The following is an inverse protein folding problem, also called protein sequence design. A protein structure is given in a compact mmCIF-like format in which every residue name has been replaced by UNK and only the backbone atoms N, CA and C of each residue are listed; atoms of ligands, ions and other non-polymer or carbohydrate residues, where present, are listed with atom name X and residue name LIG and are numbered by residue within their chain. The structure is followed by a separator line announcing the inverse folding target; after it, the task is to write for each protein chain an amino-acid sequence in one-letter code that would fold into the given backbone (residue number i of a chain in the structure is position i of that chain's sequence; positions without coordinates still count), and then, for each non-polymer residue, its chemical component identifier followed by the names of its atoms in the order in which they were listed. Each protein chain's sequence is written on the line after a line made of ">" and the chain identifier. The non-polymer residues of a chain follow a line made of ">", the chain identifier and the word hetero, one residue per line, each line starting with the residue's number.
data_IF_275408273951
#
_entry.id   IF_275408273951
#
_cell.length_a   1.000
_cell.length_b   1.000
_cell.length_c   1.000
_cell.angle_alpha   90.00
_cell.angle_beta   90.00
_cell.angle_gamma   90.00
#
_symmetry.space_group_name_H-M   'P 1'
#
loop_
_entity.id
_entity.type
_entity.pdbx_description
1 polymer ?
#
# COMPACT_ATOMS: atom_id res chain seq x y z
N UNK A 1 -17.17 -17.93 -65.23
CA UNK A 1 -16.29 -18.45 -64.44
C UNK A 1 -17.02 -17.55 -63.03
N UNK A 2 -17.39 -17.93 -62.30
CA UNK A 2 -18.82 -16.98 -61.55
C UNK A 2 -17.79 -17.16 -60.34
N UNK A 3 -17.20 -15.80 -59.56
CA UNK A 3 -16.55 -14.99 -58.51
C UNK A 3 -18.10 -15.13 -57.03
N UNK A 4 -18.02 -16.37 -56.40
CA UNK A 4 -18.77 -15.92 -55.33
C UNK A 4 -18.37 -15.11 -54.12
N UNK A 5 -18.64 -14.00 -53.58
CA UNK A 5 -18.53 -13.68 -52.46
C UNK A 5 -19.21 -13.87 -51.24
N UNK A 6 -18.74 -14.71 -50.40
CA UNK A 6 -19.13 -14.83 -48.80
C UNK A 6 -19.14 -13.60 -47.94
N UNK A 7 -20.39 -13.08 -47.10
CA UNK A 7 -20.76 -12.19 -46.03
C UNK A 7 -20.26 -12.83 -45.08
N UNK A 8 -19.58 -12.13 -43.92
CA UNK A 8 -19.01 -12.47 -42.54
C UNK A 8 -20.20 -12.60 -41.29
N UNK A 9 -20.85 -12.93 -42.04
CA UNK A 9 -22.37 -13.20 -41.30
C UNK A 9 -23.05 -14.23 -40.76
N UNK A 10 -22.47 -15.66 -41.61
CA UNK A 10 -23.35 -17.06 -41.33
C UNK A 10 -22.33 -17.87 -40.33
N UNK A 11 -21.66 -18.02 -40.06
CA UNK A 11 -20.54 -18.69 -39.02
C UNK A 11 -20.91 -18.39 -37.39
N UNK A 12 -22.18 -17.64 -36.85
CA UNK A 12 -22.24 -17.79 -35.69
C UNK A 12 -23.39 -18.08 -35.18
N UNK A 13 -24.14 -18.90 -36.25
CA UNK A 13 -25.74 -19.34 -36.04
C UNK A 13 -25.34 -20.92 -35.26
N UNK A 14 -24.54 -21.56 -36.16
CA UNK A 14 -24.46 -23.03 -36.21
C UNK A 14 -23.79 -23.82 -34.52
N UNK A 15 -23.07 -22.92 -33.53
CA UNK A 15 -22.55 -23.28 -32.40
C UNK A 15 -23.53 -22.77 -31.33
N UNK A 16 -25.25 -22.12 -31.63
CA UNK A 16 -26.22 -22.47 -30.64
C UNK A 16 -27.42 -23.03 -30.47
N UNK A 17 -27.26 -24.34 -31.49
CA UNK A 17 -27.62 -24.92 -31.89
C UNK A 17 -28.14 -26.15 -31.02
N UNK A 18 -26.92 -26.51 -30.60
CA UNK A 18 -26.85 -28.03 -30.50
C UNK A 18 -26.18 -28.75 -28.99
N UNK A 19 -26.73 -27.39 -28.10
CA UNK A 19 -26.28 -27.76 -27.23
C UNK A 19 -27.29 -27.65 -25.21
N UNK A 20 -28.48 -27.54 -26.18
CA UNK A 20 -30.03 -27.95 -25.48
C UNK A 20 -30.71 -29.50 -25.15
N UNK A 21 -29.93 -30.28 -25.29
CA UNK A 21 -30.46 -31.90 -25.17
C UNK A 21 -29.78 -32.95 -24.53
N UNK A 22 -29.03 -32.20 -23.88
CA UNK A 22 -28.80 -33.37 -22.19
C UNK A 22 -28.66 -32.26 -21.07
N UNK A 23 -29.69 -32.25 -20.46
CA UNK A 23 -30.10 -31.70 -18.87
C UNK A 23 -30.08 -32.97 -18.73
N UNK A 24 -29.51 -33.24 -17.86
CA UNK A 24 -28.93 -34.44 -16.98
C UNK A 24 -27.60 -34.01 -16.05
N UNK A 25 -28.09 -33.57 -14.55
CA UNK A 25 -27.41 -33.50 -13.30
C UNK A 25 -26.02 -33.48 -13.61
N UNK A 26 -25.15 -32.25 -13.75
CA UNK A 26 -24.08 -32.18 -13.00
C UNK A 26 -23.75 -30.62 -12.72
N UNK A 27 -23.96 -30.41 -11.71
CA UNK A 27 -23.39 -29.70 -11.26
C UNK A 27 -21.72 -29.76 -10.96
N UNK A 28 -21.83 -29.01 -12.01
CA UNK A 28 -19.96 -29.28 -12.15
C UNK A 28 -19.64 -27.70 -11.41
N UNK A 29 -19.55 -27.90 -9.42
CA UNK A 29 -19.21 -27.19 -8.76
C UNK A 29 -17.62 -27.01 -9.28
N UNK A 30 -17.34 -25.72 -10.02
CA UNK A 30 -16.14 -24.44 -10.02
C UNK A 30 -15.82 -24.75 -8.74
N UNK A 31 -14.68 -25.33 -8.21
CA UNK A 31 -14.09 -25.41 -6.92
C UNK A 31 -13.39 -23.50 -6.94
N UNK A 32 -14.30 -22.74 -6.43
CA UNK A 32 -13.14 -21.48 -6.37
C UNK A 32 -12.43 -22.05 -5.31
N UNK A 33 -10.94 -21.81 -5.60
CA UNK A 33 -9.98 -21.72 -4.97
C UNK A 33 -10.12 -21.06 -3.96
N UNK A 34 -9.41 -21.45 -2.91
CA UNK A 34 -10.19 -20.65 -1.25
C UNK A 34 -9.24 -19.57 -1.20
N UNK A 35 -8.95 -18.71 -1.60
CA UNK A 35 -8.32 -17.49 -1.51
C UNK A 35 -9.18 -16.67 -0.74
N UNK A 36 -9.31 -16.16 0.41
CA UNK A 36 -9.82 -15.30 1.07
C UNK A 36 -10.76 -16.24 2.04
N UNK A 37 -10.36 -17.11 2.91
CA UNK A 37 -11.11 -17.57 4.00
C UNK A 37 -11.19 -16.93 5.33
N UNK A 38 -10.42 -15.93 5.50
CA UNK A 38 -10.33 -15.13 6.37
C UNK A 38 -11.39 -14.26 6.66
N UNK A 39 -12.34 -13.40 5.80
CA UNK A 39 -13.70 -12.38 5.76
C UNK A 39 -14.69 -13.08 5.38
N UNK A 40 -15.17 -14.40 6.14
CA UNK A 40 -16.59 -14.58 6.04
C UNK A 40 -17.54 -13.38 6.47
N UNK A 41 -18.60 -13.02 6.48
CA UNK A 41 -19.41 -11.96 6.68
C UNK A 41 -19.93 -12.95 7.66
N UNK A 42 -20.01 -11.18 8.64
CA UNK A 42 -21.76 -12.20 9.82
C UNK A 42 -22.89 -12.48 9.45
N UNK A 43 -23.10 -12.06 8.28
CA UNK A 43 -24.60 -12.55 7.44
C UNK A 43 -23.85 -12.63 6.44
N UNK A 44 -24.51 -13.50 5.35
CA UNK A 44 -24.42 -13.24 3.90
C UNK A 44 -26.18 -13.93 2.76
N UNK A 45 -26.11 -12.88 2.04
CA UNK A 45 -27.17 -13.01 1.57
C UNK A 45 -27.15 -13.29 -0.20
N UNK A 46 -27.53 -14.54 -0.36
CA UNK A 46 -27.72 -14.63 -1.79
C UNK A 46 -28.67 -13.98 -2.56
N UNK A 47 -29.13 -14.65 -3.85
CA UNK A 47 -30.04 -14.43 -5.06
C UNK A 47 -30.92 -12.91 -4.15
N UNK A 48 -30.06 -11.72 -4.57
CA UNK A 48 -30.66 -10.53 -4.54
C UNK A 48 -31.60 -9.49 -4.96
N UNK A 49 -32.36 -10.35 -5.37
CA UNK A 49 -33.80 -10.04 -6.56
C UNK A 49 -34.80 -9.45 -5.55
N UNK A 50 -34.84 -10.41 -4.66
CA UNK A 50 -35.75 -9.96 -3.40
C UNK A 50 -35.50 -9.19 -2.25
N UNK A 51 -35.34 -8.24 -1.81
CA UNK A 51 -34.33 -7.56 -0.91
C UNK A 51 -35.00 -7.73 0.33
N UNK A 52 -36.08 -8.33 0.75
CA UNK A 52 -37.02 -7.88 1.65
C UNK A 52 -36.57 -8.53 3.13
N UNK A 53 -36.10 -9.69 2.69
CA UNK A 53 -35.12 -10.46 4.12
C UNK A 53 -33.98 -9.63 4.58
N UNK A 54 -33.75 -9.25 3.71
CA UNK A 54 -31.80 -8.38 3.64
C UNK A 54 -32.41 -6.94 4.73
N UNK A 55 -33.33 -6.21 4.46
CA UNK A 55 -34.30 -5.20 4.40
C UNK A 55 -34.74 -5.41 6.26
N UNK A 56 -35.60 -6.56 6.47
CA UNK A 56 -35.89 -7.08 7.82
C UNK A 56 -34.14 -7.00 8.95
N UNK A 57 -33.57 -7.65 8.07
CA UNK A 57 -32.53 -8.40 9.16
C UNK A 57 -31.64 -7.26 9.70
N UNK A 58 -31.55 -6.13 8.75
CA UNK A 58 -30.42 -4.90 8.78
C UNK A 58 -31.34 -3.69 9.77
N UNK A 59 -32.72 -3.73 9.85
CA UNK A 59 -33.25 -3.16 10.53
C UNK A 59 -32.89 -2.25 11.67
N UNK A 60 -32.50 -0.99 11.93
CA UNK A 60 -32.00 -0.35 12.92
C UNK A 60 -30.67 -0.91 13.53
N UNK A 61 -30.19 -1.46 12.32
CA UNK A 61 -28.82 -2.09 12.72
C UNK A 61 -27.75 -0.93 12.22
N UNK A 62 -26.55 -0.93 12.55
CA UNK A 62 -25.18 0.31 12.02
C UNK A 62 -23.89 -1.33 11.73
N UNK A 63 -23.36 -0.51 10.61
CA UNK A 63 -22.14 -1.90 10.32
C UNK A 63 -21.79 -1.43 8.93
N UNK A 64 -20.62 -2.60 8.20
CA UNK A 64 -19.88 -2.59 7.53
C UNK A 64 -20.75 -3.58 6.55
N UNK A 65 -20.54 -3.40 4.89
CA UNK A 65 -21.12 -4.62 4.40
C UNK A 65 -20.19 -4.56 3.26
N UNK A 66 -20.64 -5.71 2.44
CA UNK A 66 -19.32 -5.92 1.07
C UNK A 66 -20.56 -6.31 -0.23
N UNK A 67 -20.31 -5.39 -1.10
CA UNK A 67 -21.40 -6.68 -2.64
C UNK A 67 -20.10 -6.95 -2.79
N UNK A 68 -20.22 -8.15 -3.39
CA UNK A 68 -19.30 -9.20 -4.29
C UNK A 68 -19.78 -9.89 -5.99
N UNK A 69 -19.22 -8.61 -6.84
CA UNK A 69 -19.68 -9.69 -8.27
C UNK A 69 -19.62 -11.10 -8.25
N UNK A 70 -20.63 -12.11 -8.59
CA UNK A 70 -19.61 -13.37 -8.83
C UNK A 70 -19.63 -13.61 -9.99
N UNK A 71 -19.56 -12.88 -11.20
CA UNK A 71 -19.01 -13.18 -12.41
C UNK A 71 -17.83 -12.71 -12.61
N UNK A 72 -17.08 -11.97 -11.25
CA UNK A 72 -15.79 -11.52 -12.14
C UNK A 72 -14.85 -11.32 -10.29
N UNK A 73 -15.70 -11.74 -9.50
CA UNK A 73 -15.25 -11.79 -7.82
C UNK A 73 -14.53 -10.15 -7.71
N UNK A 74 -15.67 -9.32 -8.20
CA UNK A 74 -15.00 -7.65 -8.09
C UNK A 74 -15.67 -7.10 -6.95
N UNK A 75 -15.52 -6.34 -5.94
CA UNK A 75 -16.04 -6.12 -4.66
C UNK A 75 -16.42 -4.63 -4.67
N UNK A 76 -17.65 -4.32 -3.64
CA UNK A 76 -17.36 -2.74 -3.30
C UNK A 76 -17.60 -3.26 -1.77
N UNK A 77 -17.12 -2.61 -1.18
CA UNK A 77 -17.37 -1.80 0.54
C UNK A 77 -17.80 -0.47 0.80
N UNK A 78 -18.91 -0.69 1.63
CA UNK A 78 -19.22 0.49 2.64
C UNK A 78 -19.93 0.36 4.06
N UNK A 79 -19.87 1.41 4.38
CA UNK A 79 -20.86 1.34 5.81
C UNK A 79 -22.63 2.19 6.00
N UNK A 80 -22.94 2.28 7.13
CA UNK A 80 -23.51 2.52 7.45
C UNK A 80 -24.21 3.15 8.63
N UNK A 81 -24.28 3.84 9.51
CA UNK A 81 -25.35 4.16 10.30
C UNK A 81 -26.95 3.61 10.45
N UNK A 82 -27.56 3.47 9.59
CA UNK A 82 -29.02 2.70 9.53
C UNK A 82 -28.32 1.92 8.05
N UNK A 83 -28.39 0.68 8.27
CA UNK A 83 -27.70 -0.36 6.95
C UNK A 83 -29.32 -0.67 6.11
N UNK A 84 -30.49 -0.75 6.82
CA UNK A 84 -31.77 -1.25 6.22
C UNK A 84 -31.86 -0.06 5.15
N UNK A 85 -31.97 1.03 6.16
CA UNK A 85 -32.23 2.58 4.72
C UNK A 85 -30.84 2.66 3.76
N UNK A 86 -30.15 2.41 3.94
CA UNK A 86 -28.67 1.87 3.08
C UNK A 86 -28.67 0.98 1.58
N UNK A 87 -28.71 -0.01 2.20
CA UNK A 87 -29.44 -1.16 1.55
C UNK A 87 -30.02 -0.49 0.57
N UNK A 88 -31.73 0.04 0.95
CA UNK A 88 -32.68 -0.36 0.37
C UNK A 88 -32.55 0.87 -0.38
N UNK A 89 -31.95 1.56 -0.77
CA UNK A 89 -30.82 2.33 -2.09
C UNK A 89 -30.29 1.75 -3.31
N UNK A 90 -29.67 1.28 -2.41
CA UNK A 90 -29.01 -0.44 -3.59
C UNK A 90 -29.91 -0.58 -4.34
N UNK A 91 -31.32 -1.55 -4.21
CA UNK A 91 -32.26 -2.43 -4.59
C UNK A 91 -33.01 -1.05 -4.95
N UNK A 92 -32.99 -0.08 -5.31
CA UNK A 92 -34.01 0.83 -5.93
C UNK A 92 -33.53 1.03 -7.39
N UNK A 93 -33.98 0.37 -8.32
CA UNK A 93 -32.89 0.61 -10.11
C UNK A 93 -33.80 1.89 -10.56
N UNK A 94 -34.73 2.54 -10.22
CA UNK A 94 -34.59 3.84 -10.00
C UNK A 94 -34.05 4.81 -9.06
N UNK A 95 -33.62 4.76 -8.16
CA UNK A 95 -33.09 5.95 -7.21
C UNK A 95 -31.62 5.63 -7.77
N UNK A 96 -31.10 4.37 -7.99
CA UNK A 96 -29.51 4.42 -8.67
C UNK A 96 -29.80 5.24 -10.08
N UNK A 97 -30.66 5.00 -10.99
CA UNK A 97 -30.48 5.52 -12.34
C UNK A 97 -30.45 7.47 -12.04
N UNK A 98 -31.32 7.96 -10.92
CA UNK A 98 -31.23 9.35 -10.25
C UNK A 98 -29.88 9.29 -9.80
N UNK A 99 -29.66 8.81 -9.02
CA UNK A 99 -28.42 9.24 -8.49
C UNK A 99 -27.18 9.06 -9.42
N UNK A 100 -26.89 8.22 -10.27
CA UNK A 100 -26.07 8.41 -11.67
C UNK A 100 -26.19 9.64 -12.54
N UNK A 101 -27.57 10.35 -12.50
CA UNK A 101 -27.00 12.01 -12.93
C UNK A 101 -26.48 12.62 -12.33
N UNK A 102 -26.25 12.08 -11.12
CA UNK A 102 -25.68 13.77 -10.61
C UNK A 102 -24.18 13.09 -9.83
N UNK A 103 -23.65 11.85 -9.74
CA UNK A 103 -22.97 11.34 -9.15
C UNK A 103 -22.36 10.08 -10.05
N UNK A 104 -20.90 10.21 -9.92
CA UNK A 104 -19.99 8.52 -11.02
C UNK A 104 -20.05 7.31 -10.14
N UNK A 105 -20.66 6.67 -9.75
CA UNK A 105 -20.60 5.53 -8.74
C UNK A 105 -20.31 3.93 -9.58
N UNK A 106 -19.40 3.65 -9.71
CA UNK A 106 -19.12 2.17 -9.99
C UNK A 106 -19.66 1.52 -9.88
N UNK A 107 -20.14 0.97 -8.44
CA UNK A 107 -20.76 0.26 -7.76
C UNK A 107 -22.48 0.12 -8.31
N UNK A 108 -23.27 1.30 -8.22
CA UNK A 108 -24.50 1.47 -8.85
C UNK A 108 -24.75 1.22 -10.68
N UNK A 109 -23.70 1.19 -10.82
CA UNK A 109 -23.60 0.92 -12.50
C UNK A 109 -23.47 -0.82 -12.78
N UNK A 110 -22.76 -1.05 -11.93
CA UNK A 110 -22.27 -2.33 -11.95
C UNK A 110 -23.93 -3.14 -11.43
N UNK A 111 -24.27 -2.84 -10.86
CA UNK A 111 -25.75 -3.15 -10.17
C UNK A 111 -26.71 -3.37 -11.25
N UNK A 112 -26.87 -2.02 -11.93
CA UNK A 112 -27.88 -1.73 -12.99
C UNK A 112 -27.35 -2.80 -14.48
N UNK A 113 -25.76 -2.85 -14.62
CA UNK A 113 -25.53 -3.96 -15.64
C UNK A 113 -25.06 -4.88 -15.80
N UNK A 114 -25.41 -5.61 -14.28
CA UNK A 114 -25.03 -7.19 -14.11
C UNK A 114 -26.05 -7.57 -13.49
N UNK A 115 -27.51 -7.01 -13.27
CA UNK A 115 -28.08 -7.45 -12.39
C UNK A 115 -28.21 -7.86 -10.66
N UNK A 116 -29.10 -8.01 -9.84
CA UNK A 116 -28.84 -8.60 -8.44
C UNK A 116 -28.77 -9.68 -8.26
N UNK A 117 -29.04 -11.08 -9.14
CA UNK A 117 -28.56 -12.27 -9.19
C UNK A 117 -27.31 -12.46 -9.36
N UNK A 118 -26.38 -11.72 -10.09
CA UNK A 118 -24.92 -11.51 -10.21
C UNK A 118 -23.89 -10.91 -8.74
N UNK A 119 -24.58 -10.64 -7.74
CA UNK A 119 -24.33 -10.48 -6.94
C UNK A 119 -24.54 -10.88 -5.29
N UNK A 120 -23.63 -11.21 -4.62
CA UNK A 120 -24.26 -11.23 -3.14
C UNK A 120 -23.57 -10.10 -2.56
N UNK A 121 -24.50 -9.98 -1.29
CA UNK A 121 -24.12 -9.21 0.17
C UNK A 121 -23.36 -9.94 1.27
N UNK A 122 -22.88 -9.34 1.82
CA UNK A 122 -21.87 -9.61 2.84
C UNK A 122 -22.21 -8.41 4.03
N UNK A 123 -22.58 -8.94 5.46
CA UNK A 123 -22.45 -8.03 6.14
C UNK A 123 -21.27 -8.23 6.75
N UNK A 124 -20.04 -7.50 6.49
CA UNK A 124 -19.05 -8.06 7.13
C UNK A 124 -19.20 -8.02 9.08
N UNK A 125 -19.14 -7.12 9.24
CA UNK A 125 -19.12 -6.45 10.74
C UNK A 125 -20.51 -5.49 11.05
N UNK A 126 -21.46 -5.70 12.36
CA UNK A 126 -22.09 -4.69 12.78
C UNK A 126 -21.21 -4.16 14.12
N UNK A 127 -21.27 -3.35 13.78
CA UNK A 127 -20.58 -1.75 14.80
C UNK A 127 -21.25 -0.58 15.15
N UNK A 128 -20.81 -0.02 15.94
CA UNK A 128 -21.44 0.80 16.71
C UNK A 128 -21.58 2.33 15.96
N UNK A 129 -22.36 2.85 15.46
CA UNK A 129 -22.72 3.75 14.89
C UNK A 129 -20.95 4.94 14.50
N UNK A 130 -20.91 5.48 15.46
CA UNK A 130 -19.58 5.81 15.67
C UNK A 130 -18.46 5.71 14.85
N UNK A 131 -18.54 3.91 14.82
CA UNK A 131 -17.34 3.37 13.83
C UNK A 131 -17.30 3.09 12.81
N UNK A 132 -17.75 3.40 12.09
CA UNK A 132 -18.53 3.02 10.91
C UNK A 132 -17.60 3.49 10.27
N UNK A 133 -17.26 4.50 9.87
CA UNK A 133 -16.62 5.20 8.96
C UNK A 133 -14.99 4.40 9.12
N UNK A 134 -14.62 4.30 10.71
CA UNK A 134 -13.47 3.30 10.58
C UNK A 134 -12.99 2.41 10.33
N UNK A 135 -14.35 1.11 10.37
CA UNK A 135 -14.26 0.03 10.13
C UNK A 135 -14.28 0.14 8.54
N UNK A 136 -14.96 0.78 8.04
CA UNK A 136 -15.20 0.78 6.64
C UNK A 136 -13.78 1.05 6.35
N UNK A 137 -12.78 1.74 6.49
CA UNK A 137 -11.54 2.40 6.41
C UNK A 137 -10.75 0.79 6.56
N UNK A 138 -10.26 -0.33 7.19
CA UNK A 138 -10.02 -1.37 7.86
C UNK A 138 -10.41 -1.63 6.69
N UNK A 139 -11.65 -2.42 6.72
CA UNK A 139 -12.06 -3.15 5.40
C UNK A 139 -11.27 -2.93 3.78
N UNK A 140 -11.55 -1.49 3.42
CA UNK A 140 -11.32 -1.06 2.32
C UNK A 140 -9.86 -1.31 1.93
N UNK A 141 -8.57 -1.12 3.36
CA UNK A 141 -7.20 -1.25 2.82
C UNK A 141 -6.58 -2.70 2.85
N UNK A 142 -7.18 -3.30 3.95
CA UNK A 142 -7.13 -5.12 3.92
C UNK A 142 -7.75 -5.46 2.63
N UNK A 143 -8.98 -5.06 1.81
CA UNK A 143 -9.43 -5.80 0.87
C UNK A 143 -9.64 -5.15 -0.48
N UNK A 144 -8.56 -3.88 -0.50
CA UNK A 144 -8.50 -2.96 -1.44
C UNK A 144 -9.65 -3.80 -2.93
N UNK A 145 -10.65 -3.04 -2.38
CA UNK A 145 -12.20 -3.43 -3.52
C UNK A 145 -11.88 -2.24 -4.59
N UNK A 146 -12.49 -3.38 -5.59
CA UNK A 146 -12.35 -2.80 -6.97
C UNK A 146 -13.33 -1.60 -7.29
N UNK A 147 -14.57 -1.75 -6.86
CA UNK A 147 -15.46 -0.80 -7.01
C UNK A 147 -15.50 0.66 -6.00
N UNK A 148 -14.77 0.49 -4.85
CA UNK A 148 -14.59 2.32 -4.45
C UNK A 148 -13.64 3.04 -4.93
N UNK A 149 -14.32 4.24 -5.74
CA UNK A 149 -13.24 4.73 -6.22
C UNK A 149 -11.80 5.76 -5.18
N UNK A 150 -12.83 6.29 -4.26
CA UNK A 150 -12.39 6.79 -3.22
C UNK A 150 -11.77 5.67 -2.12
N UNK A 151 -10.06 5.54 -1.85
CA UNK A 151 -9.41 5.00 -0.78
C UNK A 151 -9.31 5.29 0.28
N UNK A 152 -9.85 7.05 0.86
CA UNK A 152 -10.29 7.17 2.10
C UNK A 152 -11.63 6.62 2.40
N UNK A 153 -12.38 6.07 3.55
CA UNK A 153 -13.89 6.11 3.93
C UNK A 153 -14.26 7.21 4.46
N UNK A 154 -15.54 7.78 3.48
CA UNK A 154 -15.99 8.89 3.94
C UNK A 154 -15.71 10.00 3.37
N UNK A 155 -14.43 9.61 3.00
CA UNK A 155 -13.84 11.56 1.90
C UNK A 155 -13.62 11.04 0.66
N UNK A 156 -13.55 12.32 0.14
CA UNK A 156 -12.77 12.25 -1.70
C UNK A 156 -10.92 12.50 -1.56
N UNK A 157 -10.54 12.59 -0.27
CA UNK A 157 -9.08 12.45 -0.44
C UNK A 157 -8.25 11.69 -0.54
N UNK A 158 -7.17 11.96 -1.67
CA UNK A 158 -6.04 11.36 -1.98
C UNK A 158 -6.97 10.16 -3.35
N UNK A 159 -8.63 10.88 -4.30
CA UNK A 159 -8.68 10.18 -5.00
C UNK A 159 -8.20 11.06 -6.06
N UNK A 160 -7.74 10.02 -7.00
CA UNK A 160 -7.21 10.02 -8.14
C UNK A 160 -7.85 11.00 -9.29
N UNK A 161 -7.64 12.78 -9.88
CA UNK A 161 -8.83 12.97 -10.15
C UNK A 161 -7.68 13.00 -12.18
N UNK A 162 -8.54 13.43 -12.91
CA UNK A 162 -8.25 13.55 -14.08
C UNK A 162 -7.74 15.17 -14.57
N UNK A 163 -6.66 15.21 -15.32
CA UNK A 163 -6.24 16.84 -15.20
C UNK A 163 -7.25 17.86 -15.85
N UNK A 164 -8.16 17.18 -16.63
CA UNK A 164 -9.02 18.04 -17.14
C UNK A 164 -9.73 18.11 -16.00
N UNK A 165 -10.02 17.28 -15.04
CA UNK A 165 -11.01 17.70 -13.85
C UNK A 165 -10.38 18.81 -12.71
N UNK A 166 -8.89 18.74 -13.14
CA UNK A 166 -7.88 19.55 -11.67
C UNK A 166 -8.39 20.76 -12.11
N UNK A 167 -7.67 20.87 -13.97
CA UNK A 167 -8.42 21.76 -14.42
C UNK A 167 -9.15 22.90 -13.89
N UNK A 168 -10.17 22.20 -14.36
CA UNK A 168 -11.84 22.97 -14.12
C UNK A 168 -12.15 23.54 -12.94
N UNK A 169 -11.34 22.20 -11.75
CA UNK A 169 -11.39 22.97 -10.40
C UNK A 169 -10.82 24.42 -9.90
N UNK A 170 -9.22 23.94 -10.62
CA UNK A 170 -8.08 24.95 -10.33
C UNK A 170 -9.39 26.61 -10.89
N UNK A 171 -9.52 26.46 -12.20
CA UNK A 171 -10.43 27.32 -12.75
C UNK A 171 -12.00 28.01 -11.50
N UNK A 172 -12.45 27.13 -11.70
CA UNK A 172 -13.32 27.24 -10.46
C UNK A 172 -12.65 28.17 -9.64
N UNK A 173 -12.06 27.88 -8.43
CA UNK A 173 -11.47 28.37 -7.65
C UNK A 173 -10.53 30.22 -7.94
N UNK A 174 -10.18 30.01 -9.16
CA UNK A 174 -9.21 31.89 -9.19
C UNK A 174 -10.60 32.24 -9.61
N UNK A 175 -11.94 31.88 -10.50
CA UNK A 175 -13.53 32.69 -10.18
C UNK A 175 -13.40 33.22 -8.91
N UNK A 176 -13.53 31.80 -7.81
CA UNK A 176 -14.13 32.49 -6.78
C UNK A 176 -12.87 33.29 -5.94
N UNK A 177 -11.43 33.16 -6.03
CA UNK A 177 -10.98 34.24 -5.24
C UNK A 177 -11.11 35.81 -6.43
N UNK A 178 -11.12 35.58 -7.55
CA UNK A 178 -11.52 37.02 -8.38
C UNK A 178 -13.02 37.42 -7.69
N UNK A 179 -13.75 37.19 -7.43
CA UNK A 179 -14.81 37.92 -6.97
C UNK A 179 -14.64 38.38 -5.76
N UNK A 180 -13.61 37.60 -4.92
CA UNK A 180 -13.61 38.12 -3.09
C UNK A 180 -12.37 39.48 -3.32
N UNK A 181 -11.87 39.12 -4.77
CA UNK A 181 -10.60 40.06 -4.19
C UNK A 181 -11.44 41.63 -5.07
N UNK A 182 -11.33 43.02 -4.19
CA UNK A 182 -11.89 44.05 -4.37
C UNK A 182 -10.66 44.98 -5.43
N UNK A 183 -10.60 43.73 -6.52
CA UNK A 183 -9.24 44.60 -7.40
C UNK A 183 -10.30 44.86 -8.71
N UNK A 184 -10.07 45.62 -9.69
CA UNK A 184 -10.27 46.39 -10.81
C UNK A 184 -9.53 45.52 -11.81
N UNK A 185 -9.81 44.07 -12.04
CA UNK A 185 -8.50 43.57 -13.10
C UNK A 185 -9.81 43.08 -13.71
N UNK A 186 -9.70 42.16 -14.74
CA UNK A 186 -10.62 41.41 -15.59
C UNK A 186 -10.10 39.90 -14.74
N UNK A 187 -10.52 39.02 -15.12
CA UNK A 187 -10.03 37.64 -14.95
C UNK A 187 -8.75 37.27 -15.42
N UNK A 188 -8.37 37.01 -16.84
CA UNK A 188 -7.12 37.40 -16.95
C UNK A 188 -5.94 37.70 -16.41
N UNK A 189 -6.16 39.19 -16.23
CA UNK A 189 -5.17 39.62 -15.40
C UNK A 189 -5.20 39.67 -13.99
N UNK A 190 -6.00 39.33 -13.16
CA UNK A 190 -6.17 38.47 -12.13
C UNK A 190 -5.35 37.50 -11.94
N UNK A 191 -5.87 36.45 -12.81
CA UNK A 191 -4.92 35.08 -13.18
C UNK A 191 -3.61 35.42 -13.38
N UNK A 192 -3.34 35.81 -14.11
CA UNK A 192 -1.98 36.40 -14.40
C UNK A 192 -0.69 37.16 -12.97
N UNK A 193 -1.72 37.76 -12.29
CA UNK A 193 -1.28 38.55 -11.27
C UNK A 193 -0.85 37.21 -10.24
N UNK A 194 -1.92 37.10 -9.71
CA UNK A 194 -2.15 35.48 -8.99
C UNK A 194 -0.52 34.78 -9.03
N UNK A 195 -0.62 34.59 -10.50
CA UNK A 195 0.37 33.54 -10.85
C UNK A 195 1.33 33.99 -10.53
N UNK A 196 2.20 35.06 -11.16
CA UNK A 196 3.13 35.94 -10.64
C UNK A 196 3.76 35.80 -9.38
N UNK A 197 2.56 36.67 -7.98
CA UNK A 197 3.06 36.22 -6.57
C UNK A 197 3.35 34.99 -6.21
N UNK A 198 3.18 33.83 -6.67
CA UNK A 198 2.93 32.74 -6.36
C UNK A 198 4.92 32.23 -7.01
N UNK A 199 5.07 32.68 -8.34
CA UNK A 199 6.28 32.33 -8.97
C UNK A 199 7.20 33.22 -7.88
N UNK A 200 7.15 34.49 -7.54
CA UNK A 200 8.20 35.49 -6.44
C UNK A 200 8.17 34.52 -5.33
N UNK A 201 7.15 34.19 -4.66
CA UNK A 201 6.89 33.52 -3.45
C UNK A 201 7.73 32.18 -3.75
N UNK A 202 8.02 31.51 -4.82
CA UNK A 202 8.85 30.36 -4.62
C UNK A 202 10.41 30.23 -4.75
N UNK A 203 10.70 31.66 -5.87
CA UNK A 203 11.67 32.06 -6.11
C UNK A 203 12.44 32.27 -4.76
N UNK A 204 11.90 33.16 -3.70
CA UNK A 204 12.25 33.41 -2.22
C UNK A 204 12.59 32.41 -1.60
N UNK A 205 11.59 31.44 -1.69
CA UNK A 205 11.96 29.83 -1.01
C UNK A 205 13.52 29.34 -1.47
N UNK A 206 13.27 29.18 -2.93
CA UNK A 206 14.71 28.52 -3.33
C UNK A 206 15.66 29.25 -2.81
N UNK A 207 16.19 30.58 -3.23
CA UNK A 207 17.06 31.61 -2.21
C UNK A 207 17.24 31.05 -1.15
N UNK A 208 16.31 30.83 -0.19
CA UNK A 208 16.41 30.36 1.36
C UNK A 208 17.48 29.07 1.98
N UNK A 209 16.37 28.14 0.35
CA UNK A 209 17.04 26.92 0.36
C UNK A 209 18.53 26.97 0.07
N UNK A 210 18.95 27.78 -0.77
CA UNK A 210 20.55 27.42 -1.52
C UNK A 210 20.91 27.99 -0.46
N UNK A 211 21.02 28.93 0.29
CA UNK A 211 21.77 29.41 1.69
C UNK A 211 21.72 28.71 2.79
N UNK A 212 20.91 27.94 3.04
CA UNK A 212 21.03 27.36 4.03
C UNK A 212 21.78 25.53 3.67
N UNK A 213 21.50 25.55 2.13
CA UNK A 213 22.52 24.40 1.76
C UNK A 213 23.81 24.85 1.95
N UNK A 214 24.47 26.05 1.70
CA UNK A 214 25.78 26.09 1.30
C UNK A 214 26.43 26.63 2.88
N UNK A 215 25.60 26.89 3.90
CA UNK A 215 26.27 27.22 5.02
C UNK A 215 26.13 25.44 5.77
N UNK A 216 25.59 24.61 5.35
CA UNK A 216 25.80 23.06 5.57
C UNK A 216 27.00 22.71 4.86
N UNK A 217 27.55 22.90 3.84
CA UNK A 217 28.54 23.02 2.95
C UNK A 217 29.72 23.65 3.28
N UNK A 218 29.61 24.81 3.73
CA UNK A 218 30.68 25.41 4.72
C UNK A 218 30.94 25.23 5.98
N UNK A 219 30.15 24.71 6.47
CA UNK A 219 30.33 23.99 8.01
C UNK A 219 31.15 22.48 7.98
N UNK A 220 30.64 22.01 6.71
CA UNK A 220 31.29 20.50 6.61
C UNK A 220 32.54 20.49 6.01
N UNK A 221 33.33 21.30 6.37
CA UNK A 221 35.16 21.46 6.17
C UNK A 221 35.68 20.80 8.08
N UNK A 222 35.82 19.07 7.22
CA UNK A 222 36.12 18.24 8.10
C UNK A 222 36.89 18.48 9.18
N UNK A 223 36.39 18.98 10.49
CA UNK A 223 37.78 19.09 11.66
C UNK A 223 38.70 17.91 11.72
N UNK A 224 40.03 18.45 11.51
CA UNK A 224 41.31 17.22 11.36
C UNK A 224 41.01 16.15 12.71
N UNK A 225 39.98 16.16 13.55
CA UNK A 225 39.43 15.49 14.70
C UNK A 225 38.85 14.37 13.99
N UNK A 226 37.86 14.63 13.28
CA UNK A 226 37.14 13.96 12.19
C UNK A 226 37.41 12.76 11.51
N UNK A 227 38.91 13.61 10.60
CA UNK A 227 39.61 12.58 9.75
C UNK A 227 40.78 11.89 10.56
N UNK A 228 41.14 12.19 11.45
CA UNK A 228 41.63 11.24 12.42
C UNK A 228 40.69 10.07 13.02
N UNK A 229 39.40 10.20 13.40
CA UNK A 229 38.49 9.56 13.54
C UNK A 229 38.14 7.92 12.47
N UNK A 230 38.19 8.75 11.51
CA UNK A 230 37.80 7.93 10.37
C UNK A 230 39.34 6.75 9.79
N UNK A 231 40.38 7.59 10.02
CA UNK A 231 41.44 6.88 9.97
C UNK A 231 41.84 5.73 10.66
N UNK A 232 41.57 6.32 12.25
CA UNK A 232 41.38 5.21 13.13
C UNK A 232 40.30 4.09 12.94
N UNK A 233 39.20 4.21 12.52
CA UNK A 233 38.29 3.62 11.91
C UNK A 233 38.55 2.32 11.28
N UNK A 234 39.16 3.05 9.94
CA UNK A 234 39.48 2.04 8.47
C UNK A 234 40.38 1.71 9.04
N UNK A 235 41.54 1.56 9.89
CA UNK A 235 42.58 0.82 10.90
C UNK A 235 42.49 -0.09 11.47
N UNK A 236 41.21 -0.11 11.66
CA UNK A 236 40.35 -1.07 12.59
C UNK A 236 39.92 -2.09 11.85
N UNK A 237 39.12 -1.69 11.00
CA UNK A 237 38.76 -3.20 10.03
C UNK A 237 39.75 -3.71 9.49
N UNK A 238 41.05 -3.14 9.07
CA UNK A 238 42.12 -4.16 8.88
C UNK A 238 42.96 -5.18 9.61
N UNK A 239 42.35 -5.15 11.04
CA UNK A 239 42.96 -6.11 12.09
C UNK A 239 42.25 -7.60 11.70
N UNK A 240 43.19 -8.24 11.78
CA UNK A 240 42.99 -9.71 11.69
C UNK A 240 42.64 -10.11 12.92
N UNK A 241 41.61 -11.10 13.32
CA UNK A 241 40.83 -11.48 14.39
C UNK A 241 41.62 -12.48 14.60
N UNK A 242 41.92 -12.86 15.98
CA UNK A 242 42.48 -13.47 16.90
C UNK A 242 41.59 -14.54 17.58
N UNK A 243 41.93 -16.07 17.42
CA UNK A 243 41.32 -17.03 17.81
C UNK A 243 41.97 -17.57 18.94
N UNK A 244 41.26 -17.17 20.63
CA UNK A 244 41.97 -17.93 21.99
C UNK A 244 41.08 -19.14 22.88
N UNK A 245 41.85 -20.10 22.61
CA UNK A 245 41.11 -21.27 22.81
C UNK A 245 41.45 -21.39 24.59
N UNK A 246 40.57 -21.22 25.81
CA UNK A 246 41.05 -21.43 26.91
C UNK A 246 41.11 -23.39 27.21
N UNK A 247 42.52 -23.72 27.49
CA UNK A 247 42.71 -25.26 27.52
C UNK A 247 41.91 -25.65 28.94
N UNK A 248 41.43 -24.81 29.84
CA UNK A 248 40.55 -25.76 31.12
C UNK A 248 39.27 -25.65 30.92
N UNK A 249 38.68 -24.90 29.46
CA UNK A 249 37.39 -24.68 29.53
C UNK A 249 36.74 -25.69 28.23
N UNK A 250 37.43 -25.86 27.07
CA UNK A 250 37.65 -26.14 25.79
C UNK A 250 36.98 -24.56 24.94
N UNK A 251 36.94 -23.60 25.94
CA UNK A 251 36.49 -22.74 25.03
C UNK A 251 37.21 -21.68 24.01
N UNK A 252 36.53 -21.67 22.95
CA UNK A 252 37.27 -20.35 22.31
C UNK A 252 37.30 -18.97 21.93
N UNK A 253 37.60 -18.22 22.07
CA UNK A 253 36.66 -16.60 22.06
C UNK A 253 37.39 -15.91 21.54
N UNK A 254 36.54 -15.30 19.83
CA UNK A 254 37.27 -14.93 18.75
C UNK A 254 37.50 -13.28 19.02
N UNK A 255 38.57 -12.47 19.04
CA UNK A 255 38.58 -11.07 19.58
C UNK A 255 38.57 -10.00 18.19
N UNK A 256 38.16 -9.32 17.72
CA UNK A 256 38.38 -8.46 16.69
C UNK A 256 39.99 -7.77 16.33
N UNK A 257 40.62 -8.09 17.00
CA UNK A 257 42.52 -7.75 17.13
C UNK A 257 43.06 -8.52 18.24
N UNK A 258 44.42 -8.55 17.73
CA UNK A 258 45.68 -9.02 18.79
C UNK A 258 45.76 -8.17 19.87
N UNK A 259 45.30 -6.89 19.03
CA UNK A 259 45.38 -5.95 20.78
C UNK A 259 44.25 -5.73 21.72
N UNK A 260 42.76 -6.64 21.57
CA UNK A 260 41.38 -6.73 21.78
C UNK A 260 42.03 -7.96 22.62
N UNK A 261 42.90 -9.01 22.71
CA UNK A 261 43.12 -10.04 22.79
C UNK A 261 44.38 -9.96 23.98
N UNK A 262 44.93 -9.10 23.56
CA UNK A 262 46.00 -8.58 24.49
C UNK A 262 45.40 -8.13 25.55
N UNK A 263 44.70 -7.18 25.44
CA UNK A 263 43.67 -6.47 26.88
C UNK A 263 43.11 -7.66 27.50
N UNK A 264 42.72 -8.37 27.03
CA UNK A 264 40.87 -9.31 27.70
C UNK A 264 41.94 -10.76 28.33
N UNK A 265 43.45 -10.86 28.29
CA UNK A 265 44.05 -11.86 28.85
C UNK A 265 45.04 -11.38 29.53
N UNK A 266 45.20 -9.52 29.98
CA UNK A 266 46.10 -9.07 30.55
C UNK A 266 47.38 -9.26 29.88
N UNK A 267 47.75 -9.63 28.72
CA UNK A 267 49.30 -9.55 27.94
C UNK A 267 49.99 -8.62 27.53
N UNK A 268 50.66 -8.44 26.83
CA UNK A 268 50.91 -7.58 26.15
C UNK A 268 51.15 -7.99 24.71
N UNK A 269 50.87 -6.93 24.09
CA UNK A 269 50.52 -7.00 22.60
C UNK A 269 51.24 -7.96 21.32
N UNK A 270 53.11 -7.66 21.95
CA UNK A 270 53.74 -8.27 21.51
C UNK A 270 53.72 -9.61 21.82
N UNK A 271 53.05 -10.42 23.02
CA UNK A 271 53.21 -11.51 23.23
C UNK A 271 51.90 -12.46 22.29
N UNK A 272 50.47 -11.96 22.34
CA UNK A 272 50.29 -12.38 21.18
C UNK A 272 50.86 -12.07 19.50
N UNK A 273 50.96 -11.27 19.29
CA UNK A 273 51.60 -11.37 18.10
C UNK A 273 53.01 -12.34 18.12
N UNK A 274 53.83 -12.34 19.01
CA UNK A 274 55.03 -13.28 18.78
C UNK A 274 54.28 -14.67 17.99
N UNK A 275 53.13 -15.13 19.28
CA UNK A 275 52.42 -16.24 19.58
C UNK A 275 51.62 -16.77 17.99
N UNK A 276 51.06 -15.08 17.65
CA UNK A 276 50.07 -15.76 15.71
C UNK A 276 51.33 -15.77 14.98
N UNK A 277 52.60 -15.08 15.23
CA UNK A 277 53.96 -15.37 14.41
C UNK A 277 54.39 -16.74 14.44
N UNK A 278 54.31 -17.61 15.81
CA UNK A 278 54.63 -19.17 15.78
C UNK A 278 56.00 -18.82 16.24
N UNK A 279 56.32 -17.96 16.78
CA UNK A 279 57.51 -17.92 17.64
C UNK A 279 57.90 -18.51 19.15
N UNK A 280 56.72 -18.54 19.73
CA UNK A 280 56.36 -19.03 20.65
C UNK A 280 54.96 -20.40 20.94
N UNK A 281 55.28 -21.33 20.89
CA UNK A 281 54.20 -22.57 21.00
C UNK A 281 53.63 -22.98 22.03
N UNK A 282 54.25 -22.37 23.03
CA UNK A 282 53.53 -22.91 24.18
C UNK A 282 52.37 -21.62 25.03
N UNK A 283 50.96 -22.54 25.52
CA UNK A 283 50.25 -22.01 25.43
C UNK A 283 50.55 -20.50 26.97
N UNK A 284 49.93 -19.89 26.56
CA UNK A 284 50.20 -18.39 27.64
C UNK A 284 49.63 -18.85 28.42
N UNK A 285 50.51 -18.43 29.81
CA UNK A 285 49.96 -18.80 31.21
C UNK A 285 50.08 -20.18 31.17
N UNK A 286 50.03 -21.12 30.40
CA UNK A 286 49.88 -22.74 31.04
C UNK A 286 48.61 -22.93 30.23
N UNK A 287 47.25 -21.61 29.67
CA UNK A 287 46.02 -22.13 29.76
C UNK A 287 45.79 -21.57 28.63
N UNK A 288 46.24 -20.39 27.52
CA UNK A 288 45.41 -19.92 26.32
C UNK A 288 46.28 -20.14 25.53
N UNK A 289 45.20 -21.05 24.30
CA UNK A 289 45.93 -21.08 22.84
C UNK A 289 45.68 -19.99 21.99
N UNK A 290 46.71 -19.38 21.57
CA UNK A 290 46.54 -18.21 20.48
C UNK A 290 46.47 -18.82 18.82
N UNK A 291 45.48 -18.16 18.16
CA UNK A 291 45.54 -18.43 16.62
C UNK A 291 44.94 -17.44 16.22
N UNK A 292 45.46 -17.44 14.70
CA UNK A 292 44.86 -16.44 13.95
C UNK A 292 42.85 -17.03 13.37
N UNK A 293 42.59 -16.36 13.19
CA UNK A 293 40.62 -16.97 13.68
C UNK A 293 40.60 -16.90 11.79
N UNK A 294 41.17 -18.45 11.17
CA UNK A 294 40.82 -18.57 10.30
C UNK A 294 39.39 -18.75 9.86
N UNK A 295 38.59 -18.22 8.96
CA UNK A 295 37.80 -18.80 7.68
C UNK A 295 37.97 -19.59 7.82
N UNK A 296 37.59 -21.02 8.44
CA UNK A 296 37.33 -22.43 7.64
C UNK A 296 36.10 -22.33 6.55
N UNK A 297 37.07 -22.18 5.66
CA UNK A 297 36.15 -22.86 4.08
C UNK A 297 35.13 -24.16 4.23
#
# INVERSE_FOLDING_TARGET
>A
MTIFSYTFTELRFTFFSLASSKISLVRKYVTFSPINSRFTGVRTYLNLDNPKSVLKDNKGKSGVYRFVNLLNGKTYIGSSTDLSRRLRDYFSSGWLKKELQRNKSVIYRALLKYGYLNFRLDILEYCEKSECINREQYYIDTLSPFYNICTKAGSSLGRLTTDTTRFKLRMARMVLLHKRSNKNLNLDEFIVEYLTMKVDKLELKLVKLQKELKSVFEKSVFKQSDLTRFKKLQATLTAEPVAVLDLNSGITIRYPSARNAALALNASNSTIMNKLKGKNTKPYKGRYVISKAGFSN
#
